data_IF_296645160489
#
_entry.id   IF_296645160489
#
_cell.length_a   1.000
_cell.length_b   1.000
_cell.length_c   1.000
_cell.angle_alpha   90.00
_cell.angle_beta   90.00
_cell.angle_gamma   90.00
#
_symmetry.space_group_name_H-M   'P 1'
#
loop_
_entity.id
_entity.type
_entity.pdbx_description
1 polymer ?
#
# COMPACT_ATOMS: atom_id res chain seq x y z
N UNK A 1 -2.90 39.70 34.25
CA UNK A 1 -2.13 41.03 33.11
C UNK A 1 -1.22 41.64 33.83
N UNK A 2 0.29 41.04 33.10
CA UNK A 2 1.40 42.04 33.96
C UNK A 2 1.07 42.89 33.54
N UNK A 3 2.82 43.75 33.94
CA UNK A 3 2.77 44.93 33.82
C UNK A 3 3.45 45.52 32.76
N UNK A 4 3.10 45.30 31.56
CA UNK A 4 3.46 46.07 29.93
C UNK A 4 2.70 47.29 29.59
N UNK A 5 3.51 48.14 30.08
CA UNK A 5 2.40 49.42 29.24
C UNK A 5 2.00 49.33 27.88
N UNK A 6 0.94 50.36 27.70
CA UNK A 6 0.14 50.26 26.33
C UNK A 6 1.23 50.57 25.07
N UNK A 7 2.18 51.23 25.53
CA UNK A 7 3.46 51.61 24.57
C UNK A 7 4.53 50.65 24.25
N UNK A 8 4.29 49.56 25.19
CA UNK A 8 5.22 48.19 24.89
C UNK A 8 4.67 47.50 24.17
N UNK A 9 3.23 47.15 24.97
CA UNK A 9 2.51 45.98 23.60
C UNK A 9 2.69 46.61 21.94
N UNK A 10 2.70 48.02 22.15
CA UNK A 10 2.69 48.70 20.81
C UNK A 10 3.73 48.33 19.79
N UNK A 11 5.34 48.21 20.64
CA UNK A 11 6.31 47.92 19.66
C UNK A 11 6.30 46.30 19.57
N UNK A 12 5.41 45.60 20.53
CA UNK A 12 5.45 44.12 20.19
C UNK A 12 4.57 43.76 19.10
N UNK A 13 2.97 44.73 18.49
CA UNK A 13 2.52 44.56 17.49
C UNK A 13 3.03 45.17 16.38
N UNK A 14 3.65 45.82 16.26
CA UNK A 14 4.74 46.75 15.15
C UNK A 14 5.73 45.65 14.46
N UNK A 15 6.09 45.08 15.35
CA UNK A 15 6.85 44.18 15.05
C UNK A 15 6.47 42.94 14.50
N UNK A 16 5.11 42.43 14.93
CA UNK A 16 4.43 41.15 13.83
C UNK A 16 4.15 41.90 12.64
N UNK A 17 3.95 42.85 12.16
CA UNK A 17 3.45 43.76 11.36
C UNK A 17 4.64 43.69 10.67
N UNK A 18 5.82 44.12 11.12
CA UNK A 18 7.00 44.33 10.01
C UNK A 18 8.04 42.76 9.45
N UNK A 19 7.07 41.92 10.60
CA UNK A 19 7.29 40.28 10.05
C UNK A 19 6.59 39.63 9.02
N UNK A 20 5.10 40.89 8.95
CA UNK A 20 4.29 40.62 8.05
C UNK A 20 2.87 39.27 7.88
N UNK A 21 2.58 38.98 9.21
CA UNK A 21 1.79 38.71 9.58
C UNK A 21 0.62 39.29 8.73
N UNK A 22 -0.21 38.49 7.90
CA UNK A 22 -1.34 38.63 7.58
C UNK A 22 -2.41 37.71 8.21
N UNK A 23 -2.09 36.76 8.75
CA UNK A 23 -3.66 36.29 9.10
C UNK A 23 -3.87 36.35 10.44
N UNK A 24 -4.96 37.02 10.93
CA UNK A 24 -5.47 37.75 12.31
C UNK A 24 -5.48 36.94 13.64
N UNK A 25 -6.13 35.22 13.49
CA UNK A 25 -5.95 34.82 14.42
C UNK A 25 -4.49 34.07 14.69
N UNK A 26 -3.85 33.90 13.96
CA UNK A 26 -2.22 33.54 14.12
C UNK A 26 -1.42 34.86 14.82
N UNK A 27 -1.63 36.22 14.42
CA UNK A 27 -1.49 37.63 14.69
C UNK A 27 -1.51 37.57 16.29
N UNK A 28 -3.02 37.03 16.66
CA UNK A 28 -3.49 37.30 18.03
C UNK A 28 -2.91 36.45 18.82
N UNK A 29 -2.71 35.05 18.74
CA UNK A 29 -2.14 34.20 19.54
C UNK A 29 -0.23 34.12 19.20
N UNK A 30 0.08 35.23 18.63
CA UNK A 30 1.72 34.95 18.67
C UNK A 30 1.65 36.19 19.62
N UNK A 31 1.21 36.78 19.73
CA UNK A 31 0.94 38.67 20.81
C UNK A 31 0.68 38.40 21.83
N UNK A 32 0.01 37.49 22.14
CA UNK A 32 -0.54 36.96 23.02
C UNK A 32 0.75 36.00 23.79
N UNK A 33 1.16 35.29 22.99
CA UNK A 33 2.23 34.49 23.56
C UNK A 33 3.76 35.14 23.96
N UNK A 34 3.79 36.28 22.69
CA UNK A 34 5.02 37.15 23.14
C UNK A 34 4.99 38.17 24.45
N UNK A 35 3.75 38.84 24.38
CA UNK A 35 3.91 39.49 25.85
C UNK A 35 3.55 38.96 26.93
N UNK A 36 3.58 37.26 27.13
CA UNK A 36 3.44 36.64 27.86
C UNK A 36 4.78 36.22 28.59
N UNK A 37 5.68 35.83 27.81
CA UNK A 37 7.19 35.36 27.77
C UNK A 37 7.82 36.50 28.26
N UNK A 38 7.56 38.00 27.63
CA UNK A 38 7.76 39.02 27.91
C UNK A 38 7.81 39.76 29.28
N UNK A 39 6.42 38.93 30.20
CA UNK A 39 6.08 39.39 31.56
C UNK A 39 6.71 38.78 32.01
N UNK A 40 7.27 37.18 31.73
CA UNK A 40 7.67 36.64 32.71
C UNK A 40 9.28 37.00 32.80
N UNK A 41 9.69 37.08 31.95
CA UNK A 41 11.52 37.31 31.82
C UNK A 41 11.24 38.45 32.82
N UNK A 42 10.41 39.71 32.56
CA UNK A 42 10.23 41.00 33.12
C UNK A 42 10.73 40.76 34.75
N UNK A 43 9.27 39.76 35.38
CA UNK A 43 9.59 39.17 36.24
C UNK A 43 10.14 38.70 36.95
N UNK A 44 11.28 37.90 36.29
CA UNK A 44 12.45 37.06 36.77
C UNK A 44 13.35 38.80 36.96
N UNK A 45 13.20 39.74 36.88
CA UNK A 45 14.05 40.76 37.40
C UNK A 45 15.04 41.53 36.01
N UNK A 46 14.80 41.44 35.08
CA UNK A 46 15.11 41.74 33.68
C UNK A 46 14.38 42.88 33.07
N UNK A 47 15.16 44.15 32.82
CA UNK A 47 14.31 45.56 32.00
C UNK A 47 13.54 44.74 30.35
N UNK A 48 12.88 45.54 30.46
CA UNK A 48 12.27 45.83 28.84
C UNK A 48 12.78 45.52 27.67
N UNK A 49 13.95 46.11 27.41
CA UNK A 49 14.55 46.27 26.28
C UNK A 49 15.50 45.06 26.37
N UNK A 50 16.05 44.63 27.39
CA UNK A 50 17.01 42.99 27.50
C UNK A 50 15.91 41.91 27.18
N UNK A 51 14.76 41.63 28.25
CA UNK A 51 13.58 40.79 27.69
C UNK A 51 13.07 40.90 25.94
N UNK A 52 13.03 41.88 25.49
CA UNK A 52 12.88 41.87 24.03
C UNK A 52 13.83 41.67 23.11
N UNK A 53 14.83 41.79 23.40
CA UNK A 53 16.51 41.95 22.86
C UNK A 53 16.57 40.34 22.44
N UNK A 54 16.34 39.69 23.95
CA UNK A 54 16.12 38.12 24.00
C UNK A 54 15.16 37.32 23.23
N UNK A 55 13.89 37.83 22.95
CA UNK A 55 12.82 37.08 22.43
C UNK A 55 12.93 37.85 21.01
N UNK A 56 13.72 38.65 20.71
CA UNK A 56 13.48 38.89 19.12
C UNK A 56 14.56 37.81 18.66
N UNK A 57 15.39 37.57 19.48
CA UNK A 57 16.85 36.70 19.10
C UNK A 57 16.65 35.47 18.69
N UNK A 58 15.34 35.01 19.41
CA UNK A 58 14.91 33.63 19.21
C UNK A 58 13.76 33.20 18.90
N UNK A 59 13.24 34.74 18.18
CA UNK A 59 11.87 34.64 17.21
C UNK A 59 13.21 34.92 15.35
N UNK A 60 13.83 33.62 14.91
CA UNK A 60 14.55 33.74 13.79
C UNK A 60 13.56 34.54 12.67
N UNK A 61 14.28 35.62 11.86
CA UNK A 61 12.84 36.64 11.05
C UNK A 61 12.57 35.74 10.07
N UNK A 62 12.52 35.02 9.88
CA UNK A 62 11.78 33.83 8.92
C UNK A 62 11.25 32.52 9.31
N UNK A 63 11.17 32.38 10.79
CA UNK A 63 10.24 31.31 11.49
C UNK A 63 8.68 31.73 11.56
N UNK A 64 8.12 32.90 11.74
CA UNK A 64 7.08 33.44 11.99
C UNK A 64 6.10 33.29 10.45
N UNK A 65 6.91 33.78 9.49
CA UNK A 65 6.03 33.42 8.26
C UNK A 65 5.89 32.02 7.34
N UNK A 66 6.95 31.17 8.17
CA UNK A 66 6.91 29.83 7.90
C UNK A 66 5.72 29.18 8.80
N UNK A 67 5.66 29.81 10.42
CA UNK A 67 4.10 29.15 10.94
C UNK A 67 3.02 29.77 10.23
N UNK A 68 3.11 30.93 9.40
CA UNK A 68 1.66 31.48 9.11
C UNK A 68 1.76 30.62 7.55
N UNK A 69 2.57 30.23 7.05
CA UNK A 69 2.63 29.19 5.78
C UNK A 69 1.90 28.35 5.77
N UNK A 70 2.20 27.41 7.42
CA UNK A 70 2.30 26.30 7.38
C UNK A 70 0.65 26.00 8.33
N UNK A 71 0.29 26.87 8.94
CA UNK A 71 -1.18 27.12 9.74
C UNK A 71 -1.86 27.43 8.55
N UNK A 72 -1.16 28.12 7.74
CA UNK A 72 -3.32 28.66 6.18
C UNK A 72 -3.10 27.58 5.70
N UNK A 73 -1.52 26.99 5.45
CA UNK A 73 -2.11 25.18 4.67
C UNK A 73 -2.23 24.08 5.80
N UNK A 74 -2.52 24.37 6.71
CA UNK A 74 -3.03 23.23 7.34
C UNK A 74 -5.10 23.74 7.57
N UNK A 75 -5.18 25.05 7.82
CA UNK A 75 -6.52 25.58 7.93
C UNK A 75 -7.34 25.34 6.13
N UNK A 76 -6.44 25.97 5.17
CA UNK A 76 -6.68 25.45 4.06
C UNK A 76 -6.70 23.97 3.43
N UNK A 77 -6.25 23.31 4.39
CA UNK A 77 -6.47 21.72 4.18
C UNK A 77 -7.71 21.88 4.20
N UNK A 78 -8.86 22.52 3.21
CA UNK A 78 -9.70 21.91 2.58
C UNK A 78 -10.15 19.92 2.58
N UNK A 79 -11.30 19.85 2.90
CA UNK A 79 -12.39 18.36 2.85
C UNK A 79 -10.95 17.87 1.93
N UNK A 80 -10.07 16.79 2.39
CA UNK A 80 -9.47 16.01 1.52
C UNK A 80 -10.27 15.81 0.58
N UNK A 81 -10.24 15.63 -0.83
CA UNK A 81 -11.05 14.65 -1.43
C UNK A 81 -10.62 13.34 -1.59
N UNK A 82 -9.25 13.23 -1.52
CA UNK A 82 -8.90 12.13 -1.78
C UNK A 82 -9.34 11.04 -0.69
N UNK A 83 -9.06 11.59 0.82
CA UNK A 83 -10.15 10.68 1.69
C UNK A 83 -11.37 10.62 1.08
N UNK A 84 -12.27 11.77 1.26
CA UNK A 84 -13.65 12.01 0.72
C UNK A 84 -14.25 10.53 -0.74
N UNK A 85 -13.73 10.41 -1.57
CA UNK A 85 -13.50 9.69 -3.11
C UNK A 85 -12.57 8.25 -2.57
N UNK A 86 -12.04 8.15 -1.91
CA UNK A 86 -11.38 6.61 -0.36
C UNK A 86 -12.68 6.17 -0.19
N UNK A 87 -13.18 6.85 0.75
CA UNK A 87 -14.41 6.19 1.45
C UNK A 87 -15.53 5.80 0.48
N UNK A 88 -15.79 6.58 -0.15
CA UNK A 88 -16.97 6.55 -1.14
C UNK A 88 -16.83 5.31 -2.16
N UNK A 89 -15.31 5.39 -2.54
CA UNK A 89 -15.24 3.77 -3.14
C UNK A 89 -15.18 2.79 -2.49
N UNK A 90 -15.07 2.82 -1.24
CA UNK A 90 -15.11 1.42 -0.53
C UNK A 90 -16.54 1.30 -0.28
N UNK A 91 -17.23 2.05 0.36
CA UNK A 91 -18.93 2.02 -0.13
C UNK A 91 -19.58 1.51 -0.98
N UNK A 92 -18.95 2.35 -2.25
CA UNK A 92 -20.06 1.81 -3.44
C UNK A 92 -19.21 0.40 -3.99
N UNK A 93 -17.72 -0.07 -3.61
CA UNK A 93 -17.75 -1.92 -3.73
C UNK A 93 -18.16 -2.68 -2.95
N UNK A 94 -18.45 -2.29 -1.54
CA UNK A 94 -19.46 -2.76 -0.89
C UNK A 94 -20.58 -3.07 -1.15
N UNK A 95 -21.24 -2.12 -1.36
CA UNK A 95 -22.21 -2.22 -1.78
C UNK A 95 -23.09 -2.66 -3.27
N UNK A 96 -21.75 -3.02 -4.52
CA UNK A 96 -21.86 -3.55 -5.52
C UNK A 96 -22.01 -4.67 -5.17
N UNK A 97 -21.11 -5.01 -4.58
CA UNK A 97 -20.68 -6.53 -4.01
C UNK A 97 -21.87 -7.06 -2.94
N UNK A 98 -22.67 -6.54 -2.52
CA UNK A 98 -23.86 -6.78 -1.75
C UNK A 98 -25.16 -7.19 -2.33
N UNK A 99 -25.03 -5.99 -3.54
CA UNK A 99 -26.31 -6.02 -4.53
C UNK A 99 -26.15 -7.11 -5.30
N UNK A 100 -24.81 -7.61 -5.76
CA UNK A 100 -24.71 -8.70 -7.16
C UNK A 100 -24.81 -9.61 -6.23
N UNK A 101 -24.62 -9.84 -4.67
CA UNK A 101 -24.93 -11.69 -4.08
C UNK A 101 -26.38 -11.49 -4.24
N UNK A 102 -27.24 -10.57 -3.54
CA UNK A 102 -28.32 -10.29 -3.26
C UNK A 102 -29.31 -10.59 -4.52
N UNK A 103 -28.79 -10.46 -5.74
CA UNK A 103 -29.13 -10.12 -7.43
C UNK A 103 -30.42 -8.45 -7.45
N UNK A 104 -29.75 -7.73 -6.18
CA UNK A 104 -30.44 -6.49 -6.44
C UNK A 104 -30.46 -5.89 -7.79
N UNK A 105 -31.39 -5.18 -8.34
CA UNK A 105 -30.45 -4.30 -9.62
C UNK A 105 -29.77 -2.84 -8.90
N UNK A 106 -29.09 -2.55 -9.86
CA UNK A 106 -28.43 -1.50 -9.31
C UNK A 106 -26.73 -1.98 -9.49
N UNK A 107 -26.51 -3.10 -9.15
CA UNK A 107 -25.23 -3.64 -9.10
C UNK A 107 -23.98 -3.37 -9.70
N UNK A 108 -24.44 -3.16 -11.28
CA UNK A 108 -23.60 -2.62 -12.62
C UNK A 108 -23.15 -0.83 -12.05
N UNK A 109 -24.06 -0.13 -12.03
CA UNK A 109 -24.05 1.26 -12.22
C UNK A 109 -23.10 1.29 -10.58
N UNK A 110 -23.54 0.80 -9.26
CA UNK A 110 -22.42 0.93 -8.37
C UNK A 110 -21.59 0.44 -8.58
N UNK A 111 -20.65 -0.37 -9.53
CA UNK A 111 -19.01 -1.05 -9.66
C UNK A 111 -18.73 0.21 -10.84
N UNK A 112 -19.59 0.20 -11.96
CA UNK A 112 -18.28 1.51 -12.81
C UNK A 112 -18.92 2.91 -11.55
N UNK A 113 -19.82 3.23 -10.78
CA UNK A 113 -19.23 4.32 -9.53
C UNK A 113 -18.00 4.28 -9.05
N UNK A 114 -17.90 3.06 -8.47
CA UNK A 114 -16.92 2.64 -7.36
C UNK A 114 -15.53 2.55 -8.79
N UNK A 115 -15.61 2.49 -9.92
CA UNK A 115 -14.37 2.32 -11.10
C UNK A 115 -14.00 3.75 -10.94
N UNK A 116 -14.97 4.52 -11.48
CA UNK A 116 -14.77 5.99 -11.52
C UNK A 116 -14.15 7.02 -10.37
N UNK A 117 -14.86 6.73 -9.16
CA UNK A 117 -14.06 7.31 -7.91
C UNK A 117 -13.17 6.88 -7.62
N UNK A 118 -12.42 5.36 -8.07
CA UNK A 118 -10.90 4.62 -7.75
C UNK A 118 -9.98 4.96 -8.89
N UNK A 119 -10.49 6.09 -10.15
CA UNK A 119 -9.71 6.33 -10.71
C UNK A 119 -9.76 7.59 -10.76
N UNK A 120 -10.61 8.51 -10.15
CA UNK A 120 -10.06 9.85 -9.90
C UNK A 120 -9.43 10.22 -8.50
N UNK A 121 -9.45 8.43 -7.32
CA UNK A 121 -8.55 8.66 -6.54
C UNK A 121 -7.31 8.52 -6.95
N UNK A 122 -6.79 7.63 -7.86
CA UNK A 122 -5.75 7.12 -8.30
C UNK A 122 -4.60 8.16 -8.53
N UNK A 123 -5.76 8.73 -9.73
CA UNK A 123 -5.15 10.49 -10.74
C UNK A 123 -4.90 11.06 -9.84
N UNK A 124 -5.77 11.32 -8.65
CA UNK A 124 -5.67 12.70 -7.95
C UNK A 124 -4.47 12.74 -6.92
N UNK A 125 -4.56 11.44 -6.49
CA UNK A 125 -3.38 10.87 -5.50
C UNK A 125 -1.82 10.87 -5.90
N UNK A 126 -1.69 10.12 -7.53
CA UNK A 126 -0.70 10.41 -7.94
C UNK A 126 -0.16 12.27 -8.48
N UNK A 127 -1.11 12.86 -9.31
CA UNK A 127 -0.55 14.20 -9.17
C UNK A 127 -0.45 14.76 -7.53
N UNK A 128 -0.79 14.44 -6.91
CA UNK A 128 -0.91 15.00 -5.62
C UNK A 128 0.40 14.88 -4.88
N UNK A 129 1.37 13.33 -5.14
CA UNK A 129 2.42 12.99 -4.88
C UNK A 129 3.45 13.67 -5.82
N UNK A 130 3.17 13.86 -7.40
CA UNK A 130 4.27 14.69 -8.24
C UNK A 130 4.09 16.21 -7.80
N UNK A 131 3.25 16.73 -7.16
CA UNK A 131 3.54 18.13 -6.78
C UNK A 131 4.05 18.34 -5.66
N UNK A 132 3.65 17.56 -4.53
CA UNK A 132 4.57 17.66 -3.09
C UNK A 132 5.74 17.48 -3.40
N UNK A 133 6.11 16.32 -3.95
CA UNK A 133 7.78 16.04 -3.89
C UNK A 133 8.39 16.45 -5.76
N UNK A 134 8.42 17.52 -5.65
CA UNK A 134 8.98 17.88 -7.37
C UNK A 134 10.19 17.47 -7.91
N UNK A 135 11.21 18.01 -6.42
CA UNK A 135 12.62 17.48 -6.72
C UNK A 135 12.78 16.03 -7.09
N UNK A 136 11.81 14.88 -7.11
CA UNK A 136 12.00 13.68 -6.87
C UNK A 136 12.47 13.03 -8.15
N UNK A 137 13.43 11.81 -8.44
CA UNK A 137 13.19 11.23 -9.61
C UNK A 137 11.96 10.34 -9.52
N UNK A 138 11.47 9.84 -10.62
CA UNK A 138 10.11 8.58 -10.99
C UNK A 138 8.61 9.28 -11.46
N UNK A 139 8.64 10.48 -11.72
CA UNK A 139 6.81 10.72 -11.75
C UNK A 139 6.54 9.87 -12.87
N UNK A 140 7.76 9.95 -14.07
CA UNK A 140 6.69 9.39 -14.84
C UNK A 140 6.31 7.63 -15.09
N UNK A 141 7.15 7.30 -14.02
CA UNK A 141 7.17 5.78 -13.42
C UNK A 141 5.85 5.59 -12.51
N UNK A 142 5.21 6.42 -11.59
CA UNK A 142 4.50 6.91 -10.76
C UNK A 142 3.17 6.83 -11.63
N UNK A 143 2.95 7.73 -12.40
CA UNK A 143 1.55 7.54 -14.17
C UNK A 143 1.57 6.57 -14.46
N UNK A 144 2.52 6.04 -15.33
CA UNK A 144 2.61 4.92 -15.94
C UNK A 144 1.87 3.39 -14.77
N UNK A 145 2.55 3.39 -13.51
CA UNK A 145 1.78 2.18 -12.55
C UNK A 145 0.48 2.53 -12.59
N UNK A 146 0.18 3.97 -12.16
CA UNK A 146 -1.41 4.76 -12.32
C UNK A 146 -2.28 4.01 -13.11
N UNK A 147 -1.89 4.55 -14.59
CA UNK A 147 -2.32 4.28 -15.71
C UNK A 147 -2.61 2.62 -15.87
N UNK A 148 -2.09 1.59 -15.50
CA UNK A 148 -1.51 0.23 -15.51
C UNK A 148 -2.96 -0.16 -14.14
N UNK A 149 -3.00 0.60 -13.53
CA UNK A 149 -3.84 0.02 -12.48
C UNK A 149 -5.33 0.56 -12.89
N UNK A 150 -5.65 1.55 -13.13
CA UNK A 150 -6.98 1.93 -14.07
C UNK A 150 -7.25 0.91 -15.08
N UNK A 151 -6.27 0.28 -15.99
CA UNK A 151 -6.64 -0.36 -16.95
C UNK A 151 -7.21 -1.12 -15.88
N UNK A 152 -6.02 -2.27 -15.79
CA UNK A 152 -6.10 -3.35 -14.93
C UNK A 152 -7.59 -3.53 -13.98
N UNK A 153 -8.33 -2.37 -13.59
CA UNK A 153 -9.65 -2.27 -12.73
C UNK A 153 -10.94 -2.37 -14.04
N UNK A 154 -10.78 -1.15 -15.01
CA UNK A 154 -11.82 -1.79 -16.02
C UNK A 154 -11.47 -3.00 -16.32
N UNK A 155 -10.47 -3.66 -16.89
CA UNK A 155 -10.39 -5.17 -16.97
C UNK A 155 -11.49 -5.63 -16.17
N UNK A 156 -11.23 -6.33 -14.62
CA UNK A 156 -12.36 -6.74 -13.44
C UNK A 156 -13.23 -5.81 -13.67
N UNK A 157 -13.49 -4.69 -13.77
CA UNK A 157 -14.97 -4.11 -14.22
C UNK A 157 -15.67 -4.64 -15.24
N UNK A 158 -15.10 -4.82 -16.15
CA UNK A 158 -15.95 -5.69 -17.41
C UNK A 158 -15.81 -7.49 -17.27
N UNK A 159 -14.88 -7.91 -16.82
CA UNK A 159 -15.18 -9.47 -16.61
C UNK A 159 -16.19 -9.73 -15.46
N UNK A 160 -16.45 -8.73 -14.73
CA UNK A 160 -17.86 -8.81 -13.86
C UNK A 160 -19.04 -8.76 -14.14
N UNK A 161 -18.87 -7.51 -15.25
CA UNK A 161 -20.29 -6.78 -15.37
C UNK A 161 -20.67 -7.97 -17.07
N UNK A 162 -19.95 -8.85 -17.70
CA UNK A 162 -19.39 -9.51 -18.63
C UNK A 162 -19.80 -8.09 -19.79
N UNK A 163 -19.02 -7.26 -19.62
CA UNK A 163 -19.16 -5.94 -21.17
C UNK A 163 -18.50 -7.01 -22.16
N UNK A 164 -18.99 -6.85 -23.55
CA UNK A 164 -18.12 -6.30 -24.77
C UNK A 164 -16.37 -5.52 -24.00
N UNK A 165 -15.31 -6.37 -24.84
CA UNK A 165 -13.49 -6.06 -24.77
C UNK A 165 -13.07 -6.44 -23.46
N UNK A 166 -13.63 -7.40 -22.69
CA UNK A 166 -13.06 -7.55 -21.67
C UNK A 166 -11.81 -8.36 -22.06
N UNK A 167 -11.64 -9.60 -23.11
CA UNK A 167 -10.65 -9.55 -23.68
C UNK A 167 -9.19 -9.05 -23.95
N UNK A 168 -9.69 -7.64 -24.57
CA UNK A 168 -8.71 -6.66 -24.62
C UNK A 168 -8.28 -5.65 -23.54
N UNK A 169 -8.86 -5.72 -22.60
CA UNK A 169 -9.13 -5.21 -21.70
C UNK A 169 -7.78 -6.05 -20.86
N UNK A 170 -7.89 -7.41 -20.70
CA UNK A 170 -7.18 -8.39 -20.21
C UNK A 170 -5.79 -8.33 -20.61
N UNK A 171 -5.62 -8.07 -22.29
CA UNK A 171 -4.18 -8.27 -23.11
C UNK A 171 -4.07 -7.19 -22.64
N UNK A 172 -4.25 -6.13 -22.78
CA UNK A 172 -3.73 -4.49 -22.55
C UNK A 172 -3.12 -4.44 -21.03
N UNK A 173 -4.31 -4.96 -20.13
CA UNK A 173 -3.74 -4.67 -18.59
C UNK A 173 -2.25 -5.43 -18.26
N UNK A 174 -2.82 -6.54 -18.38
CA UNK A 174 -1.99 -7.59 -18.41
C UNK A 174 -0.06 -7.37 -18.65
N UNK A 175 -0.09 -6.77 -20.24
CA UNK A 175 1.16 -6.46 -20.84
C UNK A 175 1.44 -5.36 -20.71
N UNK A 176 0.68 -4.09 -19.91
CA UNK A 176 1.30 -3.55 -19.74
C UNK A 176 2.31 -3.28 -18.18
N UNK A 177 1.63 -4.69 -17.27
CA UNK A 177 2.28 -4.95 -15.71
C UNK A 177 3.68 -5.67 -16.32
N UNK A 178 3.57 -6.58 -17.27
CA UNK A 178 4.69 -7.08 -17.84
C UNK A 178 5.93 -6.48 -18.29
N UNK A 179 5.65 -5.37 -18.89
CA UNK A 179 6.72 -4.33 -19.47
C UNK A 179 7.10 -3.65 -18.45
N UNK A 180 5.99 -3.18 -17.62
CA UNK A 180 6.57 -2.03 -16.77
C UNK A 180 7.29 -1.81 -15.52
N UNK A 181 6.93 -3.11 -14.97
CA UNK A 181 7.13 -3.32 -13.25
C UNK A 181 8.76 -4.27 -13.79
N UNK A 182 9.07 -5.04 -14.57
CA UNK A 182 10.53 -5.45 -14.96
C UNK A 182 11.27 -3.76 -15.63
N UNK A 183 10.81 -3.45 -16.19
CA UNK A 183 11.37 -1.99 -16.69
C UNK A 183 12.07 -1.14 -15.53
N UNK A 184 11.01 -1.45 -14.41
CA UNK A 184 11.14 -0.36 -13.16
C UNK A 184 12.14 -1.01 -12.62
N UNK A 185 12.15 -2.02 -12.42
CA UNK A 185 13.26 -2.90 -11.66
C UNK A 185 14.95 -2.64 -12.18
N UNK A 186 14.94 -2.76 -13.57
CA UNK A 186 16.49 -2.77 -14.26
C UNK A 186 16.33 -1.42 -14.25
N UNK A 187 15.17 -0.15 -14.18
CA UNK A 187 15.96 1.25 -14.23
C UNK A 187 16.41 1.38 -12.52
N UNK A 188 15.90 0.86 -11.42
CA UNK A 188 16.54 0.46 -9.62
C UNK A 188 17.85 0.26 -9.85
N UNK A 189 17.79 -0.99 -11.04
CA UNK A 189 19.01 -1.90 -10.61
C UNK A 189 20.79 -1.07 -11.53
N UNK A 190 19.85 -0.26 -12.78
CA UNK A 190 20.82 0.44 -13.20
C UNK A 190 21.46 1.76 -12.37
N UNK A 191 20.61 2.44 -11.55
CA UNK A 191 20.62 3.42 -11.19
C UNK A 191 21.58 3.73 -9.95
N UNK A 192 22.33 2.67 -9.46
CA UNK A 192 23.41 2.61 -8.35
C UNK A 192 23.00 3.08 -7.56
N UNK A 193 22.32 3.75 -6.50
CA UNK A 193 22.01 3.90 -5.34
C UNK A 193 21.21 5.28 -5.37
N UNK A 194 21.58 6.06 -6.69
CA UNK A 194 21.57 7.40 -7.20
C UNK A 194 19.64 7.84 -6.36
N UNK A 195 19.13 6.36 -6.73
CA UNK A 195 17.53 6.71 -6.24
C UNK A 195 17.27 6.48 -4.81
N UNK A 196 18.11 6.83 -3.64
CA UNK A 196 17.27 6.32 -2.35
C UNK A 196 16.28 7.39 -2.13
N UNK A 197 16.06 8.57 -2.67
CA UNK A 197 15.15 9.46 -2.63
C UNK A 197 14.28 9.67 -4.08
N UNK A 198 14.02 8.37 -4.51
CA UNK A 198 12.80 8.33 -5.33
C UNK A 198 11.98 8.14 -4.72
N UNK A 199 10.22 8.64 -5.37
CA UNK A 199 9.19 9.03 -4.69
C UNK A 199 8.36 7.16 -4.51
N UNK A 200 8.57 6.49 -5.67
CA UNK A 200 8.38 5.08 -5.40
C UNK A 200 8.71 4.57 -4.14
N UNK A 201 9.64 4.55 -3.77
CA UNK A 201 10.16 3.84 -2.86
C UNK A 201 9.71 4.24 -1.36
N UNK A 202 9.94 5.86 -1.22
CA UNK A 202 8.92 6.67 -0.42
C UNK A 202 8.02 6.14 0.00
N UNK A 203 7.10 6.06 -0.76
CA UNK A 203 5.83 5.64 -0.51
C UNK A 203 5.27 4.46 -0.23
N UNK A 204 6.30 3.85 -0.80
CA UNK A 204 5.98 1.98 -0.16
C UNK A 204 6.65 1.89 1.12
N UNK A 205 7.83 2.69 1.17
CA UNK A 205 8.42 2.24 2.66
C UNK A 205 7.35 2.66 3.46
N UNK A 206 6.44 4.52 3.05
CA UNK A 206 5.57 4.97 4.29
C UNK A 206 4.47 4.43 4.50
N UNK A 207 3.56 4.13 3.08
CA UNK A 207 2.35 3.05 3.52
C UNK A 207 2.35 1.79 3.58
N UNK A 208 3.89 1.05 4.32
CA UNK A 208 3.97 -0.41 4.17
C UNK A 208 2.63 -0.77 4.65
N UNK A 209 2.81 -0.61 6.18
CA UNK A 209 1.12 -0.45 7.11
C UNK A 209 0.05 -0.85 6.43
N UNK A 210 0.02 0.59 5.66
CA UNK A 210 -1.56 0.49 4.88
C UNK A 210 -2.00 -0.60 3.79
N UNK A 211 -0.60 -0.47 3.14
CA UNK A 211 -0.66 -1.76 1.94
C UNK A 211 -1.05 -3.12 2.75
N UNK A 212 -0.73 -3.33 3.80
CA UNK A 212 -0.93 -4.84 4.37
C UNK A 212 -1.99 -4.60 5.06
N UNK A 213 -2.54 -3.37 5.22
CA UNK A 213 -4.07 -3.67 6.03
C UNK A 213 -5.31 -3.87 4.89
N UNK A 214 -4.78 -3.35 3.82
CA UNK A 214 -5.84 -3.13 2.35
C UNK A 214 -5.71 -4.89 1.75
N UNK A 215 -4.55 -5.01 2.20
CA UNK A 215 -4.56 -7.14 2.10
C UNK A 215 -5.61 -8.08 2.75
N UNK A 216 -5.18 -7.51 4.09
CA UNK A 216 -6.32 -8.02 5.36
C UNK A 216 -7.68 -8.03 4.87
N UNK A 217 -8.11 -6.36 4.79
CA UNK A 217 -9.39 -6.29 4.57
C UNK A 217 -10.23 -7.11 3.02
N UNK A 218 -9.53 -7.11 1.95
CA UNK A 218 -9.73 -8.02 0.83
C UNK A 218 -10.16 -9.51 0.79
N UNK A 219 -8.83 -10.00 1.97
CA UNK A 219 -9.30 -11.61 2.18
C UNK A 219 -10.12 -11.05 3.24
N UNK A 220 -10.53 -10.23 4.14
CA UNK A 220 -11.67 -10.80 4.97
C UNK A 220 -13.09 -10.64 4.12
N UNK A 221 -13.14 -9.78 3.00
CA UNK A 221 -14.23 -9.48 2.05
C UNK A 221 -14.27 -10.95 1.20
N UNK A 222 -13.29 -11.45 0.90
CA UNK A 222 -13.21 -12.54 -0.19
C UNK A 222 -13.84 -14.15 0.82
N UNK A 223 -13.17 -14.17 2.38
CA UNK A 223 -13.99 -15.05 2.98
C UNK A 223 -15.05 -15.19 3.35
N UNK A 224 -15.73 -13.88 3.61
CA UNK A 224 -16.82 -13.03 3.82
C UNK A 224 -17.78 -13.45 2.68
N UNK A 225 -17.32 -13.25 1.30
CA UNK A 225 -18.54 -14.14 0.31
C UNK A 225 -18.10 -15.25 -0.09
N UNK A 226 -16.94 -15.76 0.32
CA UNK A 226 -17.04 -17.11 -0.32
C UNK A 226 -17.51 -17.95 0.80
N UNK A 227 -17.61 -17.88 2.21
CA UNK A 227 -18.88 -18.49 3.30
C UNK A 227 -20.53 -18.16 3.20
N UNK A 228 -20.65 -16.73 2.40
CA UNK A 228 -21.72 -16.22 2.27
C UNK A 228 -22.64 -17.37 1.18
N UNK A 229 -21.65 -17.28 -0.07
CA UNK A 229 -21.83 -17.96 -1.27
C UNK A 229 -22.03 -20.19 -1.08
N UNK A 230 -21.56 -19.97 0.19
CA UNK A 230 -21.75 -21.47 1.30
C UNK A 230 -23.14 -21.59 1.30
N UNK A 231 -23.33 -20.86 2.11
CA UNK A 231 -24.51 -20.97 2.77
C UNK A 231 -25.72 -20.51 1.69
N UNK A 232 -26.02 -19.82 0.91
CA UNK A 232 -26.86 -19.39 -0.16
C UNK A 232 -26.36 -20.59 -1.66
N UNK A 233 -26.41 -20.99 -1.67
CA UNK A 233 -25.81 -21.86 -3.03
C UNK A 233 -25.52 -21.13 -4.48
N UNK A 234 -25.18 -19.73 -3.75
CA UNK A 234 -24.84 -19.28 -5.20
C UNK A 234 -23.32 -19.16 -5.82
N UNK A 235 -22.95 -18.17 -6.65
CA UNK A 235 -21.75 -18.52 -7.29
C UNK A 235 -20.76 -17.64 -6.20
N UNK A 236 -19.65 -18.48 -6.60
CA UNK A 236 -18.36 -17.85 -5.76
C UNK A 236 -17.36 -16.92 -5.80
N UNK A 237 -17.95 -16.38 -7.30
CA UNK A 237 -16.92 -15.57 -8.22
C UNK A 237 -17.00 -14.22 -7.27
N UNK A 238 -17.16 -13.70 -6.66
CA UNK A 238 -16.89 -12.43 -5.83
C UNK A 238 -16.04 -12.65 -5.05
N UNK A 239 -16.03 -13.34 -4.38
CA UNK A 239 -15.29 -13.75 -3.10
C UNK A 239 -13.81 -14.20 -4.54
N UNK A 240 -13.53 -14.68 -5.03
CA UNK A 240 -12.34 -15.15 -6.02
C UNK A 240 -12.09 -13.99 -6.34
N UNK A 241 -12.74 -13.60 -6.83
CA UNK A 241 -12.15 -12.20 -7.27
C UNK A 241 -10.95 -11.09 -6.17
N UNK A 242 -11.97 -10.98 -5.21
CA UNK A 242 -10.83 -10.67 -3.90
C UNK A 242 -9.86 -11.02 -3.76
N UNK A 243 -10.20 -12.52 -4.15
CA UNK A 243 -8.56 -13.31 -3.40
C UNK A 243 -7.73 -12.92 -4.69
N UNK A 244 -8.45 -12.73 -5.80
CA UNK A 244 -6.99 -12.63 -7.12
C UNK A 244 -6.60 -11.31 -6.59
N UNK A 245 -7.35 -10.17 -6.70
CA UNK A 245 -7.12 -9.08 -6.41
C UNK A 245 -6.06 -9.08 -5.03
N UNK A 246 -6.20 -9.68 -3.95
CA UNK A 246 -5.28 -9.62 -2.87
C UNK A 246 -3.90 -10.46 -3.22
N UNK A 247 -4.13 -11.81 -4.10
CA UNK A 247 -3.02 -12.23 -4.83
C UNK A 247 -2.00 -10.99 -5.78
N UNK A 248 -2.87 -10.61 -6.26
CA UNK A 248 -2.07 -9.30 -7.31
C UNK A 248 -1.27 -8.31 -6.37
N UNK A 249 -2.29 -7.66 -5.56
CA UNK A 249 -1.87 -6.67 -4.73
C UNK A 249 -0.36 -7.21 -3.87
N UNK A 250 -0.61 -8.32 -3.25
CA UNK A 250 0.97 -8.63 -2.51
C UNK A 250 1.64 -9.60 -3.33
N UNK A 251 1.47 -9.90 -4.36
CA UNK A 251 2.71 -9.91 -5.49
C UNK A 251 3.29 -8.98 -5.74
N UNK A 252 2.82 -8.09 -6.02
CA UNK A 252 2.98 -6.75 -6.66
C UNK A 252 4.06 -5.84 -5.36
N UNK A 253 3.52 -6.45 -4.35
CA UNK A 253 4.14 -5.63 -3.14
C UNK A 253 5.19 -6.50 -2.86
N UNK A 254 5.09 -7.71 -2.65
CA UNK A 254 6.02 -8.51 -2.64
C UNK A 254 7.40 -8.37 -3.30
N UNK A 255 7.14 -8.28 -4.59
CA UNK A 255 8.32 -7.68 -5.87
C UNK A 255 8.61 -6.50 -5.70
N UNK A 256 8.24 -5.03 -5.31
CA UNK A 256 8.65 -4.12 -5.36
C UNK A 256 9.96 -4.20 -3.84
N UNK A 257 9.51 -5.34 -2.93
CA UNK A 257 10.49 -5.68 -1.91
C UNK A 257 12.35 -5.43 -2.12
N UNK A 258 12.21 -6.15 -3.66
CA UNK A 258 13.88 -6.18 -4.59
C UNK A 258 14.32 -5.26 -4.44
N UNK A 259 13.47 -3.57 -4.67
CA UNK A 259 13.96 -2.27 -5.37
C UNK A 259 15.41 -2.00 -4.21
N UNK A 260 14.80 -2.07 -2.79
CA UNK A 260 15.95 -1.40 -2.17
C UNK A 260 17.10 -2.20 -1.89
N UNK A 261 17.14 -3.14 -2.42
CA UNK A 261 18.23 -4.12 -2.24
C UNK A 261 19.26 -4.10 -3.68
N UNK A 262 18.41 -3.36 -4.75
CA UNK A 262 19.45 -2.67 -5.64
C UNK A 262 19.81 -1.26 -5.94
N UNK A 263 19.46 -0.54 -4.87
CA UNK A 263 20.43 0.85 -4.58
C UNK A 263 21.13 0.76 -3.63
N UNK A 264 21.74 -0.76 -3.04
CA UNK A 264 22.74 -0.79 -2.33
C UNK A 264 24.13 -0.35 -3.09
N UNK A 265 24.82 0.23 -2.20
CA UNK A 265 26.41 0.34 -2.60
C UNK A 265 27.27 -0.30 -1.70
N UNK A 266 28.63 -0.66 -2.02
CA UNK A 266 28.77 -1.23 -3.36
C UNK A 266 27.75 -2.46 -3.75
N UNK A 267 27.78 -2.47 -4.86
CA UNK A 267 27.18 -3.61 -6.00
C UNK A 267 27.26 -4.85 -5.35
N UNK A 268 26.56 -5.73 -5.04
CA UNK A 268 27.33 -6.35 -5.16
C UNK A 268 27.04 -8.03 -6.14
N UNK A 269 27.30 -8.72 -6.48
CA UNK A 269 27.30 -9.96 -7.80
C UNK A 269 26.02 -10.55 -7.37
N UNK A 270 25.39 -10.73 -6.10
CA UNK A 270 24.03 -11.53 -5.72
C UNK A 270 22.70 -10.73 -6.32
N UNK A 271 23.05 -9.13 -6.85
CA UNK A 271 21.73 -8.40 -7.00
C UNK A 271 21.17 -8.59 -8.47
N UNK A 272 21.70 -9.02 -9.13
CA UNK A 272 21.62 -9.53 -10.77
C UNK A 272 20.93 -10.85 -11.05
N UNK A 273 20.86 -12.10 -10.18
CA UNK A 273 19.94 -13.02 -9.69
C UNK A 273 18.87 -12.63 -9.28
N UNK A 274 18.84 -11.87 -7.94
CA UNK A 274 17.42 -11.23 -7.66
C UNK A 274 17.17 -10.86 -8.51
N UNK A 275 17.10 -9.86 -9.31
CA UNK A 275 16.72 -9.04 -10.71
C UNK A 275 15.84 -10.50 -11.22
N UNK A 276 16.93 -11.59 -11.66
CA UNK A 276 16.00 -12.41 -12.40
C UNK A 276 14.96 -13.18 -11.97
N UNK A 277 14.98 -13.80 -10.61
CA UNK A 277 13.92 -14.44 -10.12
C UNK A 277 12.97 -14.22 -9.84
N UNK A 278 13.01 -12.41 -9.27
CA UNK A 278 11.69 -11.43 -8.77
C UNK A 278 11.27 -11.38 -9.96
N UNK A 279 11.81 -10.95 -11.46
CA UNK A 279 10.91 -10.79 -12.21
C UNK A 279 10.23 -11.81 -12.95
N UNK A 280 11.35 -13.40 -13.31
CA UNK A 280 10.69 -14.66 -13.64
C UNK A 280 9.33 -14.98 -12.71
N UNK A 281 9.46 -14.70 -11.13
CA UNK A 281 8.65 -14.37 -10.12
C UNK A 281 7.13 -14.00 -10.51
N UNK A 282 7.69 -12.87 -10.97
CA UNK A 282 6.48 -11.81 -11.50
C UNK A 282 5.71 -12.33 -12.94
N UNK A 283 6.34 -12.83 -13.40
CA UNK A 283 5.96 -13.38 -14.96
C UNK A 283 4.91 -14.53 -14.77
N UNK A 284 5.08 -15.11 -14.08
CA UNK A 284 4.87 -16.25 -13.82
C UNK A 284 3.71 -15.87 -12.90
N UNK A 285 3.56 -14.60 -12.01
CA UNK A 285 2.59 -14.41 -10.89
C UNK A 285 1.41 -13.87 -11.83
N UNK A 286 1.63 -12.90 -13.02
CA UNK A 286 0.76 -12.71 -13.62
C UNK A 286 0.09 -13.83 -14.63
N UNK A 287 1.08 -14.71 -15.14
CA UNK A 287 0.66 -15.60 -15.98
C UNK A 287 -0.75 -16.27 -16.15
N UNK A 288 -1.67 -16.22 -14.58
CA UNK A 288 -2.93 -16.91 -14.78
C UNK A 288 -3.85 -16.00 -14.99
N UNK A 289 -3.48 -14.60 -15.15
CA UNK A 289 -4.63 -13.53 -15.33
C UNK A 289 -4.87 -13.29 -17.01
N UNK A 290 -4.23 -14.76 -17.72
CA UNK A 290 -4.58 -14.58 -19.23
C UNK A 290 -5.48 -15.99 -19.51
N UNK A 291 -6.09 -15.95 -18.21
CA UNK A 291 -7.31 -17.46 -18.11
C UNK A 291 -7.69 -18.37 -19.30
N UNK A 292 -7.66 -17.47 -20.14
CA UNK A 292 -9.00 -17.86 -21.42
C UNK A 292 -8.14 -18.31 -22.11
N UNK A 293 -6.88 -18.42 -22.68
CA UNK A 293 -5.46 -18.26 -23.51
C UNK A 293 -4.55 -19.12 -23.31
N UNK A 294 -4.72 -19.81 -22.29
CA UNK A 294 -3.50 -20.79 -21.10
C UNK A 294 -3.88 -22.04 -21.05
N UNK A 295 -3.77 -22.71 -20.77
CA UNK A 295 -3.72 -24.38 -20.59
C UNK A 295 -4.22 -24.66 -19.00
N UNK A 296 -4.98 -25.05 -18.38
CA UNK A 296 -5.19 -25.02 -16.76
C UNK A 296 -4.14 -25.57 -16.29
N UNK A 297 -3.37 -26.79 -17.03
CA UNK A 297 -1.77 -26.61 -16.29
C UNK A 297 -0.98 -26.05 -16.00
N UNK A 298 -0.79 -25.65 -17.18
CA UNK A 298 0.51 -24.23 -16.96
C UNK A 298 0.19 -22.73 -15.55
N UNK A 299 -1.53 -22.80 -16.07
CA UNK A 299 -1.95 -21.45 -15.26
C UNK A 299 -1.48 -22.07 -13.40
N UNK A 300 -2.08 -23.21 -13.58
CA UNK A 300 -1.82 -24.04 -11.67
C UNK A 300 -0.16 -23.80 -11.43
N UNK A 301 0.72 -24.54 -12.62
CA UNK A 301 1.97 -24.66 -11.67
C UNK A 301 2.63 -23.53 -11.80
N UNK A 302 2.03 -22.09 -12.72
CA UNK A 302 2.56 -20.70 -12.50
C UNK A 302 2.62 -20.72 -11.31
N UNK A 303 1.03 -20.28 -10.64
CA UNK A 303 0.70 -20.00 -9.52
C UNK A 303 1.30 -20.43 -8.39
N UNK A 304 1.31 -21.90 -8.89
CA UNK A 304 2.61 -22.71 -7.67
C UNK A 304 4.23 -21.75 -7.55
N UNK A 305 4.91 -21.88 -8.46
CA UNK A 305 6.19 -21.79 -8.64
C UNK A 305 6.14 -20.24 -8.11
N UNK A 306 5.32 -19.67 -8.68
CA UNK A 306 5.66 -17.86 -8.32
C UNK A 306 5.68 -17.51 -6.96
N UNK A 307 4.58 -18.23 -5.73
CA UNK A 307 5.02 -18.05 -4.06
C UNK A 307 6.24 -19.11 -4.05
N UNK A 308 6.85 -19.73 -4.58
CA UNK A 308 8.10 -20.47 -4.02
C UNK A 308 9.37 -19.53 -4.08
N UNK A 309 9.04 -18.82 -5.40
CA UNK A 309 10.39 -18.30 -5.77
C UNK A 309 10.14 -16.64 -4.84
N UNK A 310 9.41 -16.37 -4.59
CA UNK A 310 9.29 -15.22 -3.46
C UNK A 310 8.97 -15.71 -1.76
N UNK A 311 8.93 -16.58 -1.90
CA UNK A 311 9.57 -17.36 -0.31
C UNK A 311 11.02 -17.04 -0.36
N UNK A 312 11.62 -17.80 -1.26
CA UNK A 312 12.79 -17.82 -1.85
C UNK A 312 14.18 -16.55 -1.67
N UNK A 313 13.04 -15.30 -2.66
CA UNK A 313 13.79 -14.47 -2.36
C UNK A 313 13.63 -13.48 -0.58
N UNK A 314 12.62 -13.62 -0.35
CA UNK A 314 12.33 -13.26 1.14
C UNK A 314 13.25 -13.78 2.48
N UNK A 315 13.10 -15.14 2.29
CA UNK A 315 14.57 -16.04 2.70
C UNK A 315 15.93 -15.18 2.82
N UNK A 316 16.09 -15.13 1.46
CA UNK A 316 17.84 -15.00 0.75
C UNK A 316 17.74 -13.03 1.44
N UNK A 317 17.03 -12.41 1.03
CA UNK A 317 17.00 -11.27 1.70
C UNK A 317 17.29 -11.61 3.75
N UNK A 318 16.53 -11.88 4.29
CA UNK A 318 16.39 -12.11 5.60
C UNK A 318 17.29 -12.96 6.27
N UNK A 319 18.16 -13.76 5.71
CA UNK A 319 19.44 -14.08 6.00
C UNK A 319 20.28 -13.76 5.84
N UNK A 320 20.92 -12.75 4.74
CA UNK A 320 21.54 -11.35 4.61
C UNK A 320 21.41 -10.52 5.18
N UNK A 321 20.51 -9.99 5.45
CA UNK A 321 20.25 -8.57 5.73
C UNK A 321 19.88 -8.17 7.43
N UNK A 322 18.83 -9.69 7.89
CA UNK A 322 18.11 -9.35 9.11
C UNK A 322 19.12 -9.91 10.58
N UNK A 323 19.36 -8.99 11.23
CA UNK A 323 19.99 -9.63 12.55
C UNK A 323 18.68 -9.87 14.04
N UNK A 324 17.58 -9.84 13.57
CA UNK A 324 16.52 -9.80 14.29
C UNK A 324 16.57 -11.54 15.15
N UNK A 325 16.43 -11.30 16.67
CA UNK A 325 16.22 -12.71 17.41
C UNK A 325 15.58 -13.52 16.71
N UNK A 326 14.85 -13.40 15.90
CA UNK A 326 13.72 -14.09 15.21
C UNK A 326 14.03 -15.04 14.08
N UNK A 327 15.02 -14.79 13.35
CA UNK A 327 16.05 -15.65 12.44
C UNK A 327 16.06 -17.15 11.98
N UNK A 328 15.93 -17.85 13.58
CA UNK A 328 15.73 -18.68 13.48
C UNK A 328 14.04 -19.95 13.30
N UNK A 329 13.38 -18.96 13.68
CA UNK A 329 11.89 -19.28 13.14
C UNK A 329 11.45 -18.97 12.16
N UNK A 330 11.87 -17.78 11.29
CA UNK A 330 11.63 -17.49 10.23
C UNK A 330 11.96 -17.89 9.21
N UNK A 331 13.24 -18.49 9.17
CA UNK A 331 13.81 -19.85 8.38
C UNK A 331 13.04 -21.44 8.25
N UNK A 332 12.75 -21.67 9.90
CA UNK A 332 11.56 -22.82 10.31
C UNK A 332 10.20 -22.65 8.99
N UNK A 333 9.90 -21.24 9.52
CA UNK A 333 8.35 -21.09 8.56
C UNK A 333 8.58 -21.34 6.98
N UNK A 334 9.59 -20.57 6.56
CA UNK A 334 9.93 -20.74 4.89
C UNK A 334 10.39 -22.04 4.62
N UNK A 335 10.74 -23.04 5.57
CA UNK A 335 10.88 -23.88 4.55
C UNK A 335 9.48 -24.67 5.11
N UNK A 336 8.84 -24.52 6.05
CA UNK A 336 7.23 -25.12 6.13
C UNK A 336 6.23 -24.56 4.82
N UNK A 337 6.14 -23.42 4.88
CA UNK A 337 5.60 -22.93 3.63
C UNK A 337 6.35 -23.35 2.29
N UNK A 338 7.21 -23.67 1.85
CA UNK A 338 7.54 -24.37 0.61
C UNK A 338 7.34 -25.76 0.66
N UNK A 339 7.49 -26.53 2.08
CA UNK A 339 6.84 -28.09 2.15
C UNK A 339 5.34 -28.11 1.89
N UNK A 340 4.59 -27.09 2.22
CA UNK A 340 3.15 -27.15 2.16
C UNK A 340 2.58 -27.52 0.74
N UNK A 341 3.11 -26.55 -0.18
CA UNK A 341 3.19 -26.60 -2.03
C UNK A 341 3.49 -27.67 -2.34
N UNK A 342 4.49 -28.53 -1.76
CA UNK A 342 5.18 -29.60 -2.59
C UNK A 342 4.21 -31.03 -2.26
N UNK A 343 3.63 -30.83 -0.38
CA UNK A 343 2.65 -32.11 -0.05
C UNK A 343 1.72 -31.98 -1.24
N UNK A 344 0.97 -30.47 -1.27
CA UNK A 344 -0.29 -30.53 -2.13
C UNK A 344 -0.37 -31.07 -3.56
N UNK A 345 0.96 -31.11 -4.32
CA UNK A 345 1.01 -31.59 -5.49
C UNK A 345 1.20 -33.27 -5.55
N UNK A 346 2.32 -33.66 -4.96
CA UNK A 346 2.50 -34.91 -4.34
C UNK A 346 1.17 -35.69 -3.91
N UNK A 347 -0.02 -35.27 -3.25
CA UNK A 347 -0.64 -35.62 -2.68
C UNK A 347 -2.30 -35.53 -4.29
N UNK A 348 -1.91 -34.67 -4.69
CA UNK A 348 -2.71 -34.64 -6.46
C UNK A 348 -2.53 -35.44 -7.52
N UNK A 349 -1.66 -36.84 -7.15
CA UNK A 349 -1.11 -37.59 -7.88
C UNK A 349 -2.19 -38.53 -7.22
N UNK A 350 -3.24 -39.44 -8.06
CA UNK A 350 -3.83 -40.90 -7.81
C UNK A 350 -4.67 -40.66 -6.52
N UNK A 351 -5.24 -40.06 -6.08
CA UNK A 351 -6.25 -40.36 -5.22
C UNK A 351 -8.34 -40.48 -5.49
N UNK A 352 -8.27 -41.61 -5.62
CA UNK A 352 -10.03 -41.84 -6.02
C UNK A 352 -10.56 -41.52 -4.87
N UNK A 353 -12.36 -41.41 -4.94
CA UNK A 353 -12.54 -40.14 -5.40
C UNK A 353 -14.12 -39.40 -4.20
N UNK A 354 -13.83 -38.32 -4.03
CA UNK A 354 -15.13 -37.80 -3.38
C UNK A 354 -15.40 -37.09 -2.37
N UNK A 355 -15.43 -38.02 -1.38
CA UNK A 355 -15.91 -38.18 0.12
C UNK A 355 -14.44 -37.48 1.20
N UNK A 356 -13.33 -38.46 0.64
CA UNK A 356 -12.22 -38.36 1.46
C UNK A 356 -11.45 -36.88 0.94
N UNK A 357 -11.84 -36.35 -0.11
CA UNK A 357 -11.09 -35.11 -1.09
C UNK A 357 -11.99 -34.21 -0.27
N UNK A 358 -13.23 -33.90 0.28
CA UNK A 358 -13.96 -33.33 1.10
C UNK A 358 -13.32 -32.82 2.06
N UNK A 359 -13.15 -33.78 3.01
CA UNK A 359 -13.07 -33.65 4.82
C UNK A 359 -12.06 -33.00 4.37
N UNK A 360 -10.76 -33.92 3.86
CA UNK A 360 -9.33 -33.62 4.12
C UNK A 360 -8.90 -32.31 3.40
N UNK A 361 -9.93 -31.65 2.42
CA UNK A 361 -9.95 -30.39 2.13
C UNK A 361 -10.17 -29.37 3.21
N UNK A 362 -11.40 -29.98 3.91
CA UNK A 362 -12.43 -28.80 4.53
C UNK A 362 -11.27 -28.87 6.05
N UNK A 363 -10.64 -29.69 7.03
CA UNK A 363 -10.09 -29.64 7.57
C UNK A 363 -8.53 -29.36 7.57
N UNK A 364 -7.91 -29.60 6.79
CA UNK A 364 -6.68 -29.19 6.33
C UNK A 364 -6.46 -27.76 5.78
N UNK A 365 -7.36 -27.25 5.49
CA UNK A 365 -7.76 -25.97 5.13
C UNK A 365 -7.90 -25.27 6.03
N UNK A 366 -8.84 -25.39 7.13
CA UNK A 366 -9.23 -24.82 7.99
C UNK A 366 -8.08 -24.88 9.30
N UNK A 367 -7.43 -26.00 9.48
CA UNK A 367 -5.84 -25.95 10.20
C UNK A 367 -4.93 -24.96 9.56
N UNK A 368 -4.89 -25.16 8.51
CA UNK A 368 -3.50 -24.39 7.97
C UNK A 368 -4.07 -22.81 7.99
N UNK A 369 -5.11 -22.57 7.89
CA UNK A 369 -5.64 -21.29 7.90
C UNK A 369 -6.10 -20.72 9.34
N UNK A 370 -5.74 -21.58 10.44
CA UNK A 370 -5.82 -21.00 11.78
C UNK A 370 -3.95 -20.42 12.11
N UNK A 371 -3.46 -21.82 11.70
CA UNK A 371 -1.73 -21.75 11.49
C UNK A 371 -1.30 -20.60 10.61
N UNK A 372 -1.82 -19.78 9.83
CA UNK A 372 -1.38 -19.07 9.23
C UNK A 372 -1.46 -17.66 9.57
N UNK A 373 -3.00 -17.27 10.02
CA UNK A 373 -3.89 -16.17 11.06
C UNK A 373 -3.19 -15.81 12.57
N UNK A 374 -2.54 -17.53 13.36
CA UNK A 374 -1.52 -17.59 14.44
C UNK A 374 -0.51 -16.50 13.78
N UNK A 375 0.19 -17.42 13.02
CA UNK A 375 1.52 -16.54 12.39
C UNK A 375 1.37 -15.36 12.42
N UNK A 376 0.53 -14.47 11.52
CA UNK A 376 0.13 -13.20 11.18
C UNK A 376 0.48 -12.47 12.62
N UNK A 377 -0.20 -12.92 13.87
CA UNK A 377 0.06 -12.77 15.04
C UNK A 377 1.44 -12.45 15.64
N UNK A 378 2.03 -13.55 15.59
CA UNK A 378 3.45 -13.55 15.81
C UNK A 378 4.46 -12.99 15.57
N UNK A 379 4.34 -13.05 14.03
CA UNK A 379 5.11 -11.59 13.56
C UNK A 379 4.72 -10.25 12.84
N UNK A 380 3.93 -9.79 13.82
CA UNK A 380 3.39 -8.76 14.09
C UNK A 380 4.30 -7.24 13.19
N UNK A 381 5.38 -7.63 13.63
CA UNK A 381 6.71 -6.48 13.14
C UNK A 381 7.58 -6.95 11.92
N UNK A 382 7.39 -8.04 11.70
CA UNK A 382 8.08 -8.48 10.47
C UNK A 382 6.93 -8.27 9.00
N UNK A 383 6.94 -7.36 8.83
CA UNK A 383 6.24 -6.68 7.28
C UNK A 383 6.17 -7.47 5.87
N UNK A 384 7.31 -7.97 5.92
CA UNK A 384 7.87 -9.32 4.86
C UNK A 384 7.28 -10.52 4.73
N UNK A 385 7.20 -10.89 5.99
CA UNK A 385 6.30 -12.13 6.59
C UNK A 385 5.34 -12.19 6.17
N UNK A 386 4.44 -11.10 6.95
CA UNK A 386 2.87 -10.92 6.85
C UNK A 386 2.53 -10.74 5.51
N UNK A 387 3.38 -10.25 4.51
CA UNK A 387 2.82 -10.12 3.39
C UNK A 387 2.89 -11.56 2.22
N UNK A 388 3.91 -12.36 3.17
CA UNK A 388 3.98 -13.57 2.58
C UNK A 388 2.79 -14.34 3.33
N UNK A 389 1.98 -14.18 3.99
CA UNK A 389 1.31 -15.03 4.71
C UNK A 389 0.31 -14.82 4.23
N UNK A 390 -0.42 -13.61 4.38
CA UNK A 390 -1.38 -13.06 3.50
C UNK A 390 -1.62 -13.45 2.07
N UNK A 391 -0.60 -13.74 0.91
CA UNK A 391 -0.59 -13.99 -0.03
C UNK A 391 -0.79 -15.83 -0.20
N UNK A 392 -0.21 -16.04 0.60
CA UNK A 392 -0.41 -17.95 1.14
C UNK A 392 -1.91 -18.37 1.44
N UNK A 393 -2.44 -17.13 2.16
CA UNK A 393 -3.65 -17.30 2.69
C UNK A 393 -4.82 -17.49 1.47
N UNK A 394 -4.68 -16.03 0.59
CA UNK A 394 -5.40 -15.55 -0.45
C UNK A 394 -5.25 -16.88 -1.27
N UNK A 395 -4.06 -17.92 -1.69
CA UNK A 395 -3.67 -18.99 -2.94
C UNK A 395 -4.33 -19.90 -2.19
N UNK A 396 -4.52 -20.02 -1.05
CA UNK A 396 -5.73 -21.16 -0.28
C UNK A 396 -6.61 -21.24 -0.64
N UNK A 397 -7.45 -19.84 -0.66
CA UNK A 397 -9.02 -19.58 -1.07
C UNK A 397 -9.46 -19.54 -2.14
N UNK A 398 -8.73 -19.94 -3.46
CA UNK A 398 -9.04 -19.72 -4.81
C UNK A 398 -9.27 -21.55 -4.98
N UNK A 399 -10.75 -21.98 -5.10
CA UNK A 399 -10.70 -23.51 -5.42
C UNK A 399 -10.26 -23.55 -6.87
N UNK A 400 -9.31 -24.65 -6.93
CA UNK A 400 -8.51 -24.60 -8.17
C UNK A 400 -8.61 -23.95 -9.82
N UNK A 401 -7.98 -23.19 -9.79
CA UNK A 401 -8.00 -22.63 -11.11
C UNK A 401 -7.85 -22.90 -12.35
#
# INVERSE_FOLDING_TARGET
>A
MGNLSSSQADIVNLFLDEQGITFSPLREELLDHLISDLESRMDSGMSFPEAWELVQKEISGHHLKTIERETMKTINRKIDLTRLFSILSVILLALATTFKILHFPGSGELLLGFLAFTSVLLVTSTVRNIINYPESRGRLFLSLITLTLIFFLLYLTFTILHLPGRSELQIISSSMMLILFPAISIYFYRSGGKLKDHVIIGLLSRNSSLMEAIALMMIGFGLVFNFSSWLTGETVLVGIVFFILTIIWTGLYAYSFTWPAYLRVPRERTELPLLIFSTTALVLFILPLYGENLQPEIRNLAAFIAPIIYIGIIFYHYARVSVSSNRKWILTMCCLLVLYPILRLSAGMEWSPMAISMVHSLTFNISMLLFLLANLVIFRKETYFRILIIFMIAMQMIPNF
#
